data_IF_608206859435
#
_entry.id   IF_608206859435
#
_cell.length_a   1.000
_cell.length_b   1.000
_cell.length_c   1.000
_cell.angle_alpha   90.00
_cell.angle_beta   90.00
_cell.angle_gamma   90.00
#
_symmetry.space_group_name_H-M   'P 1'
#
loop_
_entity.id
_entity.type
_entity.pdbx_description
1 polymer ?
#
# COMPACT_ATOMS: atom_id res chain seq x y z
N UNK A 1 3.99 -12.78 -9.59
CA UNK A 1 5.30 -12.66 -9.60
C UNK A 1 5.92 -12.97 -10.88
N UNK A 2 6.34 -13.86 -11.49
CA UNK A 2 7.27 -14.19 -12.62
C UNK A 2 6.20 -13.85 -13.79
N UNK A 3 5.39 -13.90 -13.86
CA UNK A 3 4.77 -13.69 -15.06
C UNK A 3 4.75 -12.01 -15.40
N UNK A 4 4.04 -11.37 -14.22
CA UNK A 4 4.39 -9.90 -14.01
C UNK A 4 5.40 -9.17 -14.44
N UNK A 5 6.98 -9.96 -14.08
CA UNK A 5 7.76 -9.14 -14.04
C UNK A 5 8.28 -9.36 -15.70
N UNK A 6 7.96 -10.42 -16.35
CA UNK A 6 8.04 -11.05 -17.76
C UNK A 6 7.08 -9.98 -18.45
N UNK A 7 6.38 -9.09 -18.12
CA UNK A 7 5.44 -8.07 -18.80
C UNK A 7 6.56 -6.73 -18.95
N UNK A 8 6.85 -6.44 -17.72
CA UNK A 8 7.98 -5.04 -17.27
C UNK A 8 8.74 -4.97 -18.76
N UNK A 9 9.43 -6.41 -18.67
CA UNK A 9 11.00 -6.07 -19.28
C UNK A 9 10.76 -6.08 -20.76
N UNK A 10 9.30 -6.25 -21.74
CA UNK A 10 9.13 -5.99 -23.11
C UNK A 10 9.80 -4.46 -23.31
N UNK A 11 9.62 -3.91 -22.52
CA UNK A 11 9.62 -1.93 -22.53
C UNK A 11 10.66 -1.74 -23.03
N UNK A 12 11.68 -2.92 -23.04
CA UNK A 12 13.54 -2.42 -23.24
C UNK A 12 14.14 -2.66 -24.28
N UNK A 13 13.58 -3.07 -25.62
CA UNK A 13 14.29 -3.94 -26.76
C UNK A 13 13.76 -2.74 -27.80
N UNK A 14 13.46 -1.39 -27.94
CA UNK A 14 13.63 -0.56 -29.17
C UNK A 14 14.87 -0.66 -30.05
N UNK A 15 15.09 -1.80 -30.90
CA UNK A 15 16.08 -0.58 -32.27
C UNK A 15 14.50 -0.34 -32.87
N UNK A 16 15.08 0.72 -33.06
CA UNK A 16 14.53 1.88 -34.11
C UNK A 16 15.11 1.37 -35.46
N UNK A 17 14.43 0.80 -36.45
CA UNK A 17 14.65 0.56 -37.57
C UNK A 17 13.35 0.63 -38.51
N UNK A 18 13.82 1.83 -39.08
CA UNK A 18 12.86 2.32 -40.15
C UNK A 18 13.21 1.43 -41.53
N UNK A 19 12.40 0.66 -42.20
CA UNK A 19 12.53 -0.15 -43.05
C UNK A 19 11.55 -1.19 -43.54
N UNK A 20 10.95 -0.57 -44.82
CA UNK A 20 9.36 -1.29 -45.31
C UNK A 20 10.26 -2.12 -45.99
N UNK A 21 10.31 -3.11 -45.40
CA UNK A 21 10.48 -4.91 -46.10
C UNK A 21 9.54 -5.87 -45.65
N UNK A 22 8.78 -6.84 -46.34
CA UNK A 22 8.06 -7.82 -45.91
C UNK A 22 9.02 -8.85 -45.47
N UNK A 23 9.57 -9.03 -44.42
CA UNK A 23 10.25 -9.75 -43.70
C UNK A 23 9.32 -11.15 -43.35
N UNK A 24 9.42 -12.34 -43.67
CA UNK A 24 8.80 -13.57 -43.24
C UNK A 24 8.39 -13.91 -41.33
N UNK A 25 7.27 -14.15 -41.33
CA UNK A 25 7.29 -14.51 -39.74
C UNK A 25 8.40 -15.12 -38.87
N UNK A 26 9.28 -13.96 -38.55
CA UNK A 26 10.19 -14.20 -37.72
C UNK A 26 9.95 -15.16 -36.44
N UNK A 27 10.15 -16.15 -36.16
CA UNK A 27 9.39 -16.88 -34.98
C UNK A 27 10.12 -15.81 -33.65
N UNK A 28 8.55 -15.72 -32.70
CA UNK A 28 8.17 -14.94 -31.77
C UNK A 28 9.51 -15.77 -31.03
N UNK A 29 9.92 -14.27 -30.24
CA UNK A 29 11.38 -14.14 -29.37
C UNK A 29 10.90 -15.14 -28.03
N UNK A 30 11.21 -16.42 -28.19
CA UNK A 30 11.45 -17.61 -26.93
C UNK A 30 11.08 -16.54 -25.54
N UNK A 31 10.14 -17.06 -24.75
CA UNK A 31 10.04 -16.60 -23.78
C UNK A 31 10.69 -16.75 -22.96
N UNK A 32 11.92 -16.20 -22.73
CA UNK A 32 12.96 -16.64 -21.63
C UNK A 32 12.82 -16.51 -20.37
N UNK A 33 12.51 -17.00 -19.30
CA UNK A 33 12.28 -16.70 -18.03
C UNK A 33 13.33 -16.01 -17.32
N UNK A 34 12.74 -14.91 -16.90
CA UNK A 34 13.95 -13.48 -15.86
C UNK A 34 14.78 -14.78 -14.92
N UNK A 35 15.86 -14.65 -15.16
CA UNK A 35 16.85 -15.35 -14.53
C UNK A 35 16.74 -15.15 -12.38
N UNK A 36 17.21 -15.76 -11.63
CA UNK A 36 17.82 -15.36 -10.37
C UNK A 36 17.62 -13.76 -10.28
N UNK A 37 19.05 -13.17 -10.84
CA UNK A 37 19.43 -11.98 -10.60
C UNK A 37 18.42 -11.00 -11.02
N UNK A 38 17.67 -11.38 -11.98
CA UNK A 38 16.87 -10.13 -12.52
C UNK A 38 16.06 -10.09 -11.45
N UNK A 39 15.27 -11.16 -10.90
CA UNK A 39 14.23 -11.23 -9.83
C UNK A 39 14.64 -10.28 -8.53
N UNK A 40 15.93 -10.89 -7.96
CA UNK A 40 16.61 -9.77 -6.98
C UNK A 40 16.51 -8.28 -7.02
N UNK A 41 16.99 -7.91 -8.42
CA UNK A 41 17.13 -6.28 -9.33
C UNK A 41 16.04 -5.95 -9.11
N UNK A 42 14.49 -6.47 -9.54
CA UNK A 42 13.76 -6.32 -9.85
C UNK A 42 12.65 -5.64 -8.30
N UNK A 43 12.93 -7.32 -7.38
CA UNK A 43 12.81 -6.67 -6.40
C UNK A 43 13.19 -5.45 -5.63
N UNK A 44 14.51 -5.44 -5.85
CA UNK A 44 15.27 -3.90 -5.17
C UNK A 44 14.45 -2.75 -5.91
N UNK A 45 14.39 -3.02 -6.99
CA UNK A 45 13.64 -1.62 -7.83
C UNK A 45 12.43 -1.12 -6.69
N UNK A 46 11.67 -2.26 -6.87
CA UNK A 46 10.39 -2.22 -6.69
C UNK A 46 10.41 -1.91 -4.48
N UNK A 47 11.37 -2.17 -4.42
CA UNK A 47 11.27 -1.95 -2.64
C UNK A 47 11.55 -0.38 -2.31
N UNK A 48 12.54 -0.27 -3.65
CA UNK A 48 13.05 1.15 -3.72
C UNK A 48 12.02 2.40 -4.36
N UNK A 49 11.12 1.99 -4.98
CA UNK A 49 9.92 2.96 -5.18
C UNK A 49 8.63 2.78 -4.27
N UNK A 50 8.61 1.56 -4.06
CA UNK A 50 7.56 1.41 -3.17
C UNK A 50 8.02 2.46 -1.53
N UNK A 51 9.09 2.16 -0.86
CA UNK A 51 9.79 2.65 -0.11
C UNK A 51 9.54 4.93 -0.37
N UNK A 52 10.48 4.92 -1.92
CA UNK A 52 10.10 6.05 -2.07
C UNK A 52 8.17 6.90 -2.05
N UNK A 53 7.61 5.79 -2.89
CA UNK A 53 5.92 6.34 -2.50
C UNK A 53 5.46 6.31 -1.32
N UNK A 54 5.96 5.74 -0.10
CA UNK A 54 5.35 5.94 0.98
C UNK A 54 6.12 6.78 1.72
N UNK A 55 7.49 7.05 2.01
CA UNK A 55 8.44 8.16 2.25
C UNK A 55 7.79 9.51 1.58
N UNK A 56 7.43 10.00 0.22
CA UNK A 56 7.02 11.17 -0.48
C UNK A 56 5.32 11.12 0.13
N UNK A 57 4.43 10.48 0.44
CA UNK A 57 2.92 9.98 0.48
C UNK A 57 2.33 10.69 -0.12
N UNK A 58 2.75 10.74 -1.86
CA UNK A 58 2.59 11.88 -2.86
C UNK A 58 1.21 12.53 -3.17
N UNK A 59 0.87 13.49 -2.28
CA UNK A 59 -1.10 13.94 -2.41
C UNK A 59 0.30 14.99 -3.71
N UNK A 60 -0.18 14.51 -4.78
CA UNK A 60 -0.20 15.48 -5.78
C UNK A 60 -1.23 16.31 -5.80
N UNK A 61 -0.79 17.39 -6.07
CA UNK A 61 -1.64 18.44 -7.01
C UNK A 61 -1.62 19.21 -8.11
N UNK A 62 -2.11 19.79 -8.66
CA UNK A 62 -2.59 20.02 -9.82
C UNK A 62 -1.87 21.43 -10.27
N UNK A 63 -1.25 21.47 -10.94
CA UNK A 63 -0.81 23.32 -11.66
C UNK A 63 -2.04 23.25 -12.62
N UNK A 64 -2.77 24.46 -12.30
CA UNK A 64 -3.67 25.55 -13.18
C UNK A 64 -3.62 25.42 -14.27
N UNK A 65 -3.11 24.74 -15.40
CA UNK A 65 -2.88 24.21 -16.73
C UNK A 65 -4.71 24.55 -17.45
N UNK A 66 -4.88 25.49 -18.25
CA UNK A 66 -5.76 25.54 -19.20
C UNK A 66 -5.83 24.99 -20.23
N UNK A 67 -7.13 25.03 -20.94
CA UNK A 67 -7.08 24.00 -22.70
C UNK A 67 -5.47 24.54 -22.83
N UNK A 68 -4.86 22.83 -23.40
CA UNK A 68 -3.47 23.05 -24.41
C UNK A 68 -3.60 22.79 -25.76
N UNK A 69 -4.94 22.55 -25.98
CA UNK A 69 -5.58 22.17 -27.79
C UNK A 69 -6.79 22.44 -28.30
N UNK A 70 -6.17 22.96 -29.13
CA UNK A 70 -7.63 23.40 -30.09
C UNK A 70 -7.72 23.32 -31.37
N UNK A 71 -9.01 22.61 -31.76
CA UNK A 71 -9.10 21.75 -32.97
C UNK A 71 -10.79 21.82 -33.37
N UNK A 72 -11.12 21.86 -34.71
CA UNK A 72 -12.44 21.11 -35.01
C UNK A 72 -13.00 20.50 -34.44
N UNK A 73 -14.42 20.09 -33.59
CA UNK A 73 -14.73 19.30 -33.11
C UNK A 73 -14.94 17.90 -34.24
N UNK A 74 -14.93 16.48 -33.17
CA UNK A 74 -15.22 15.65 -34.53
C UNK A 74 -15.62 15.52 -35.48
N UNK A 75 -15.73 15.27 -36.77
CA UNK A 75 -16.22 15.55 -37.99
C UNK A 75 -16.57 16.68 -38.42
N UNK A 76 -15.90 18.31 -38.21
CA UNK A 76 -16.10 19.45 -38.61
C UNK A 76 -14.56 19.72 -39.24
N UNK A 77 -15.04 20.74 -40.41
CA UNK A 77 -14.07 21.24 -40.77
C UNK A 77 -13.75 22.45 -41.11
N UNK A 78 -14.70 23.30 -40.71
CA UNK A 78 -14.78 25.16 -40.67
C UNK A 78 -16.15 24.81 -39.36
N UNK A 79 -16.09 26.11 -38.37
CA UNK A 79 -16.90 26.76 -37.54
C UNK A 79 -15.84 26.83 -36.63
N UNK A 80 -16.08 27.25 -35.15
CA UNK A 80 -15.17 28.24 -33.87
C UNK A 80 -14.45 26.53 -33.56
N UNK A 81 -13.12 26.67 -33.20
CA UNK A 81 -12.36 25.62 -32.73
C UNK A 81 -12.97 24.95 -31.34
N UNK A 82 -13.13 23.90 -30.88
CA UNK A 82 -13.36 23.44 -29.86
C UNK A 82 -12.07 23.49 -29.03
N UNK A 83 -12.12 23.62 -27.57
CA UNK A 83 -10.76 23.78 -26.52
C UNK A 83 -10.23 22.61 -25.91
N UNK A 84 -9.45 21.97 -25.41
CA UNK A 84 -9.28 20.68 -24.48
C UNK A 84 -8.37 21.47 -23.72
N UNK A 85 -8.45 20.15 -22.23
CA UNK A 85 -7.20 20.29 -21.11
C UNK A 85 -7.16 19.11 -21.12
N UNK A 86 -6.14 18.76 -21.84
CA UNK A 86 -5.55 17.25 -21.84
C UNK A 86 -4.23 17.00 -21.26
N UNK A 87 -3.39 18.18 -21.06
CA UNK A 87 -2.30 18.07 -20.50
C UNK A 87 -1.82 18.77 -18.76
N UNK A 88 -1.77 17.93 -18.59
CA UNK A 88 -1.27 17.95 -16.36
C UNK A 88 -0.14 17.90 -16.32
N UNK A 89 0.47 19.26 -15.35
CA UNK A 89 1.57 19.16 -14.23
C UNK A 89 0.94 18.78 -12.90
N UNK A 90 1.79 17.55 -12.44
CA UNK A 90 1.84 17.06 -11.07
C UNK A 90 2.87 17.45 -10.05
N UNK A 91 2.17 17.54 -9.21
CA UNK A 91 3.15 17.98 -8.69
C UNK A 91 2.99 17.89 -6.91
N UNK A 92 4.45 17.63 -6.07
CA UNK A 92 4.18 17.68 -4.65
C UNK A 92 3.96 18.90 -4.08
N UNK A 93 2.67 19.10 -3.42
CA UNK A 93 2.95 20.27 -2.82
C UNK A 93 3.47 20.59 -1.45
N UNK A 94 3.78 19.75 -0.90
CA UNK A 94 4.77 19.49 0.41
C UNK A 94 5.89 19.68 0.18
N UNK A 95 6.13 19.62 -0.89
CA UNK A 95 8.44 19.84 -0.89
C UNK A 95 8.22 20.71 -2.11
N UNK A 96 7.26 21.20 -3.18
CA UNK A 96 7.43 22.40 -4.02
C UNK A 96 6.11 23.02 -4.01
N UNK A 97 6.48 24.54 -3.85
CA UNK A 97 5.80 25.52 -4.37
C UNK A 97 5.35 26.21 -5.32
N UNK A 98 4.62 26.16 -6.02
CA UNK A 98 4.39 26.86 -7.73
C UNK A 98 3.95 28.53 -7.17
N UNK A 99 5.35 28.92 -8.14
CA UNK A 99 5.42 29.93 -8.17
C UNK A 99 4.98 30.71 -9.33
N UNK A 100 5.11 30.37 -10.37
CA UNK A 100 4.17 30.79 -12.00
C UNK A 100 4.15 29.59 -12.53
N UNK A 101 3.06 29.37 -13.40
CA UNK A 101 2.66 28.80 -14.70
C UNK A 101 2.64 29.08 -15.65
N UNK A 102 2.67 28.61 -16.95
CA UNK A 102 2.16 29.25 -18.36
C UNK A 102 0.89 29.43 -18.69
N UNK A 103 0.82 30.62 -18.99
CA UNK A 103 -0.79 30.59 -19.22
C UNK A 103 -0.87 29.97 -21.06
N UNK A 104 -2.00 28.86 -21.08
CA UNK A 104 -2.57 28.64 -22.08
C UNK A 104 -3.49 28.87 -23.03
N UNK A 105 -4.19 28.37 -23.68
CA UNK A 105 -5.31 29.12 -24.73
C UNK A 105 -6.21 30.11 -24.63
N UNK A 106 -6.22 30.46 -22.99
CA UNK A 106 -7.07 32.02 -22.70
C UNK A 106 -6.09 33.16 -23.00
N UNK A 107 -4.89 32.66 -23.03
CA UNK A 107 -3.89 33.75 -23.07
C UNK A 107 -3.45 34.14 -24.69
N UNK A 108 -3.79 33.00 -25.51
CA UNK A 108 -3.80 32.90 -27.47
C UNK A 108 -5.05 33.01 -28.21
N UNK A 109 -5.88 33.70 -28.39
CA UNK A 109 -7.03 33.81 -28.31
C UNK A 109 -6.86 33.24 -30.67
N UNK A 110 -5.79 33.85 -30.89
CA UNK A 110 -5.42 33.15 -32.26
C UNK A 110 -5.53 32.23 -32.70
N UNK A 111 -4.73 31.22 -31.40
CA UNK A 111 -4.63 29.83 -31.64
C UNK A 111 -5.99 28.86 -31.35
N UNK A 112 -6.72 29.38 -30.54
CA UNK A 112 -8.27 29.56 -30.06
C UNK A 112 -8.44 29.23 -30.77
N UNK A 113 -9.02 30.36 -31.72
CA UNK A 113 -9.75 30.39 -32.82
C UNK A 113 -9.57 29.85 -34.52
N UNK A 114 -8.16 29.91 -34.48
CA UNK A 114 -7.81 29.11 -36.12
C UNK A 114 -7.64 27.80 -35.46
N UNK A 115 -7.38 27.18 -34.17
CA UNK A 115 -6.96 25.79 -34.17
C UNK A 115 -5.47 25.97 -34.21
N UNK A 116 -4.81 24.63 -33.67
CA UNK A 116 -3.79 24.27 -33.55
C UNK A 116 -3.34 22.46 -34.43
N UNK A 117 -2.56 22.44 -35.80
CA UNK A 117 -1.53 23.31 -35.25
C UNK A 117 -1.52 24.66 -36.58
N UNK A 118 -0.66 25.52 -36.18
CA UNK A 118 -0.67 26.59 -36.88
C UNK A 118 0.45 27.70 -37.54
N UNK A 119 0.35 28.81 -37.60
CA UNK A 119 2.14 29.31 -38.20
C UNK A 119 2.74 29.50 -37.31
N UNK A 120 2.79 29.96 -36.33
CA UNK A 120 2.72 30.19 -35.15
C UNK A 120 3.31 28.80 -34.04
N UNK A 121 2.50 27.97 -33.87
CA UNK A 121 2.47 26.51 -33.61
C UNK A 121 2.59 25.46 -33.93
N UNK A 122 4.07 24.70 -34.73
CA UNK A 122 3.52 23.40 -35.31
C UNK A 122 2.79 22.22 -34.74
N UNK A 123 2.70 22.53 -33.82
CA UNK A 123 2.15 21.30 -32.66
C UNK A 123 0.83 21.58 -32.61
N UNK A 124 0.15 20.28 -32.13
CA UNK A 124 -1.70 20.53 -31.96
C UNK A 124 -2.01 20.41 -30.51
N UNK A 125 -0.49 20.51 -29.36
CA UNK A 125 -0.51 21.10 -28.28
C UNK A 125 0.19 22.26 -28.34
N UNK A 126 -0.46 23.20 -27.10
CA UNK A 126 0.77 23.94 -26.59
C UNK A 126 1.45 23.48 -25.28
N UNK A 127 2.32 23.59 -25.38
CA UNK A 127 3.36 23.36 -24.15
C UNK A 127 2.60 24.10 -22.92
N UNK A 128 3.37 22.87 -22.39
CA UNK A 128 3.04 23.14 -20.12
C UNK A 128 3.97 23.51 -19.61
N UNK A 129 4.30 24.63 -18.92
CA UNK A 129 5.23 24.82 -18.28
C UNK A 129 4.86 25.49 -16.71
N UNK A 130 5.71 24.89 -15.95
CA UNK A 130 5.63 25.50 -14.58
C UNK A 130 7.07 25.65 -13.56
N UNK A 131 7.04 26.79 -13.06
CA UNK A 131 8.23 26.93 -11.71
C UNK A 131 7.95 26.81 -10.59
N UNK A 132 9.07 26.29 -9.49
CA UNK A 132 8.80 25.78 -8.31
C UNK A 132 9.80 26.10 -7.74
N UNK A 133 9.08 26.88 -6.43
CA UNK A 133 10.13 26.91 -5.28
C UNK A 133 10.31 25.72 -4.67
N UNK A 134 11.53 24.73 -4.24
CA UNK A 134 11.56 23.87 -3.58
C UNK A 134 11.80 24.40 -2.54
N UNK A 135 10.89 23.51 -1.53
CA UNK A 135 11.30 23.41 0.58
C UNK A 135 11.81 22.04 0.63
N UNK A 136 12.40 22.10 2.05
CA UNK A 136 12.82 20.74 2.19
C UNK A 136 11.63 19.98 2.94
N UNK A 137 11.68 19.07 2.75
CA UNK A 137 10.43 17.71 3.21
C UNK A 137 10.08 18.10 4.59
N UNK A 138 9.31 18.15 4.87
CA UNK A 138 8.85 18.80 6.47
C UNK A 138 8.35 17.34 7.11
N UNK A 139 9.41 17.76 8.48
CA UNK A 139 9.38 15.97 9.12
C UNK A 139 8.61 16.61 10.73
N UNK A 140 7.94 15.73 11.29
CA UNK A 140 7.61 15.60 12.74
C UNK A 140 8.99 15.97 13.25
N UNK A 141 8.48 17.26 14.44
CA UNK A 141 9.42 17.25 15.21
C UNK A 141 10.09 16.54 16.35
N UNK A 142 10.71 16.90 16.62
CA UNK A 142 11.37 15.55 17.74
C UNK A 142 10.28 15.42 19.03
N UNK A 143 10.73 16.46 19.49
CA UNK A 143 9.35 16.62 20.73
C UNK A 143 7.81 16.23 20.25
N UNK A 144 7.24 16.36 19.04
CA UNK A 144 5.76 15.47 18.34
C UNK A 144 5.90 14.21 18.35
N UNK A 145 7.06 13.72 17.88
CA UNK A 145 7.42 12.03 18.09
C UNK A 145 7.50 11.44 18.89
N UNK A 146 8.16 12.07 20.03
CA UNK A 146 8.03 11.71 21.46
C UNK A 146 6.54 11.53 22.01
N UNK A 147 6.09 12.09 21.77
CA UNK A 147 4.59 12.54 22.30
C UNK A 147 3.73 11.13 21.01
N UNK A 148 4.20 11.27 20.21
CA UNK A 148 2.89 10.02 19.14
C UNK A 148 3.39 8.82 19.27
N UNK A 149 4.73 8.77 19.79
CA UNK A 149 5.23 7.11 20.67
C UNK A 149 4.85 6.98 21.85
N UNK A 150 4.96 7.84 22.64
CA UNK A 150 3.77 8.20 23.75
C UNK A 150 2.38 7.70 23.57
N UNK A 151 1.99 7.93 23.16
CA UNK A 151 0.09 8.23 22.57
C UNK A 151 0.39 5.83 22.30
N UNK A 152 1.22 5.83 21.52
CA UNK A 152 0.86 4.44 20.71
C UNK A 152 1.75 3.63 22.36
N UNK A 153 2.44 4.11 23.10
CA UNK A 153 3.13 3.05 24.11
C UNK A 153 1.78 2.97 25.27
N UNK A 154 1.31 4.07 25.49
CA UNK A 154 -0.42 4.03 26.29
C UNK A 154 -1.60 3.03 25.44
N UNK A 155 -1.54 3.47 24.24
CA UNK A 155 -2.61 2.33 23.62
C UNK A 155 -2.19 0.82 24.05
N UNK A 156 -0.82 0.74 23.71
CA UNK A 156 -0.26 -1.12 23.72
C UNK A 156 -0.29 -0.99 25.28
N UNK A 157 0.03 -0.14 26.27
CA UNK A 157 -0.11 -0.55 27.44
C UNK A 157 -1.07 -1.15 28.00
N UNK A 158 -2.66 -0.50 27.09
CA UNK A 158 -3.96 -0.81 27.48
C UNK A 158 -4.19 -2.10 26.91
N UNK A 159 -3.62 -2.46 25.77
CA UNK A 159 -4.13 -3.52 25.38
C UNK A 159 -3.69 -4.79 25.87
N UNK A 160 -2.11 -4.60 26.56
CA UNK A 160 -1.61 -5.76 27.60
C UNK A 160 -2.72 -5.91 28.50
N UNK A 161 -3.20 -5.19 29.17
CA UNK A 161 -3.63 -4.70 30.35
C UNK A 161 -5.18 -5.73 30.34
N UNK A 162 -5.67 -5.50 28.95
CA UNK A 162 -7.09 -6.33 28.84
C UNK A 162 -7.00 -7.46 28.21
N UNK A 163 -5.71 -7.74 27.65
CA UNK A 163 -5.24 -9.58 27.58
C UNK A 163 -5.44 -10.03 28.87
N UNK A 164 -4.37 -9.26 29.63
CA UNK A 164 -4.07 -10.29 31.41
C UNK A 164 -5.50 -9.98 31.88
N UNK A 165 -6.10 -9.42 31.89
CA UNK A 165 -7.56 -9.14 32.70
C UNK A 165 -8.50 -10.83 31.90
N UNK A 166 -8.36 -10.54 30.37
CA UNK A 166 -9.36 -11.53 29.33
C UNK A 166 -8.93 -12.64 30.56
N UNK A 167 -7.68 -12.96 31.08
CA UNK A 167 -6.53 -14.14 30.91
C UNK A 167 -7.12 -14.39 32.22
N UNK A 168 -6.92 -13.80 33.03
CA UNK A 168 -7.83 -14.11 34.17
C UNK A 168 -9.13 -14.23 34.33
N UNK A 169 -9.75 -13.30 34.23
CA UNK A 169 -11.39 -13.89 33.32
C UNK A 169 -11.53 -15.61 33.44
N UNK A 170 -10.96 -15.56 32.13
CA UNK A 170 -11.15 -17.05 31.24
C UNK A 170 -10.15 -18.06 32.51
N UNK A 171 -9.04 -17.64 33.11
CA UNK A 171 -8.95 -18.96 34.20
C UNK A 171 -9.83 -18.92 35.28
N UNK A 172 -10.28 -18.38 36.03
CA UNK A 172 -11.69 -18.32 36.34
C UNK A 172 -12.82 -19.52 36.31
N UNK A 173 -13.31 -19.11 35.07
CA UNK A 173 -13.97 -19.98 34.10
C UNK A 173 -13.57 -21.13 33.44
N UNK A 174 -12.25 -21.48 33.93
CA UNK A 174 -11.47 -22.68 33.56
C UNK A 174 -12.46 -24.21 34.39
N UNK A 175 -13.04 -25.16 33.54
CA UNK A 175 -13.54 -26.17 34.27
C UNK A 175 -12.97 -26.93 35.06
N UNK A 176 -13.09 -27.15 36.01
CA UNK A 176 -12.15 -28.06 36.98
C UNK A 176 -11.97 -29.41 36.12
N UNK A 177 -10.52 -29.37 35.68
CA UNK A 177 -10.23 -30.87 34.58
C UNK A 177 -10.87 -31.67 35.67
N UNK A 178 -11.06 -32.83 35.34
CA UNK A 178 -11.25 -33.79 36.32
C UNK A 178 -10.09 -34.48 36.94
N UNK A 179 -10.04 -34.16 38.12
CA UNK A 179 -8.93 -34.41 39.52
C UNK A 179 -8.64 -36.41 38.92
N UNK A 180 -9.42 -37.04 38.16
CA UNK A 180 -9.82 -38.04 37.70
C UNK A 180 -9.15 -39.03 36.63
N UNK A 181 -7.77 -38.63 36.41
CA UNK A 181 -6.90 -39.30 35.46
C UNK A 181 -5.36 -38.67 35.84
N UNK A 182 -5.05 -39.08 36.58
CA UNK A 182 -3.51 -38.97 37.35
C UNK A 182 -3.72 -40.01 38.48
N UNK A 183 -4.62 -40.50 39.12
CA UNK A 183 -4.57 -40.99 40.48
C UNK A 183 -4.54 -42.73 40.25
N UNK A 184 -4.80 -43.15 38.98
CA UNK A 184 -4.29 -44.60 38.32
C UNK A 184 -3.67 -44.64 37.74
N UNK A 185 -1.86 -45.05 38.60
CA UNK A 185 -0.88 -45.97 38.19
C UNK A 185 0.15 -45.53 39.01
N UNK A 186 -0.37 -46.05 40.36
CA UNK A 186 0.91 -46.71 41.39
C UNK A 186 1.46 -47.73 41.41
N UNK A 187 1.73 -48.48 40.82
CA UNK A 187 2.96 -50.05 40.45
C UNK A 187 3.35 -50.38 39.27
N UNK A 188 4.72 -50.84 39.29
CA UNK A 188 5.24 -51.12 38.60
C UNK A 188 5.98 -52.74 38.18
N UNK A 189 5.77 -52.76 36.93
CA UNK A 189 6.85 -54.07 37.13
C UNK A 189 6.40 -54.47 34.99
N UNK A 190 7.57 -55.04 34.54
CA UNK A 190 7.40 -54.86 32.97
C UNK A 190 7.07 -56.44 32.03
N UNK A 191 6.98 -55.69 30.45
CA UNK A 191 6.73 -56.94 30.07
C UNK A 191 5.56 -56.97 29.17
N UNK A 192 4.95 -56.50 28.28
CA UNK A 192 4.63 -57.26 27.28
C UNK A 192 3.69 -56.04 26.29
N UNK A 193 4.84 -56.45 24.80
CA UNK A 193 4.28 -55.74 23.47
C UNK A 193 2.59 -55.73 23.42
N UNK A 194 1.77 -54.82 23.59
CA UNK A 194 0.59 -54.82 22.82
C UNK A 194 0.02 -53.13 22.35
N UNK A 195 0.20 -53.48 20.81
CA UNK A 195 -0.58 -52.82 20.21
C UNK A 195 -1.91 -51.94 20.46
N UNK A 196 -1.83 -51.12 21.51
CA UNK A 196 -3.23 -50.93 21.61
C UNK A 196 -3.68 -49.21 21.05
N UNK A 197 -4.08 -49.06 20.27
CA UNK A 197 -4.76 -47.50 19.69
C UNK A 197 -5.59 -47.05 20.40
N UNK A 198 -4.75 -46.09 20.97
CA UNK A 198 -5.88 -45.32 22.23
C UNK A 198 -6.79 -44.29 21.40
N UNK A 199 -7.83 -44.49 21.37
CA UNK A 199 -9.14 -43.75 20.78
C UNK A 199 -9.10 -43.00 21.76
N UNK A 200 -9.03 -41.59 20.79
CA UNK A 200 -8.85 -40.07 21.86
C UNK A 200 -10.71 -40.17 22.62
N UNK A 201 -10.40 -40.35 23.41
CA UNK A 201 -11.24 -39.79 24.37
C UNK A 201 -11.52 -38.23 23.59
N UNK A 202 -13.43 -38.02 23.34
CA UNK A 202 -13.44 -36.76 22.81
C UNK A 202 -13.75 -35.85 24.42
N UNK A 203 -13.04 -34.58 24.09
CA UNK A 203 -13.14 -33.60 25.21
C UNK A 203 -14.41 -33.27 25.69
N UNK A 204 -14.81 -33.24 26.78
CA UNK A 204 -16.66 -33.50 27.48
C UNK A 204 -17.20 -32.28 27.00
N UNK A 205 -18.55 -32.26 26.81
CA UNK A 205 -19.26 -30.87 26.25
C UNK A 205 -18.97 -29.23 26.57
N UNK A 206 -18.62 -29.40 28.00
CA UNK A 206 -18.24 -28.53 28.96
C UNK A 206 -17.00 -27.60 28.46
N UNK A 207 -15.81 -28.67 28.37
CA UNK A 207 -14.68 -28.00 27.95
C UNK A 207 -14.77 -27.90 26.39
N UNK A 208 -16.05 -28.66 25.42
CA UNK A 208 -15.88 -27.68 24.06
C UNK A 208 -16.35 -26.77 24.53
N UNK A 209 -17.69 -26.68 24.90
CA UNK A 209 -18.14 -25.22 25.06
C UNK A 209 -17.47 -23.79 25.85
N UNK A 210 -16.57 -24.13 26.85
CA UNK A 210 -15.16 -23.53 27.46
C UNK A 210 -14.13 -23.02 26.48
N UNK A 211 -13.93 -23.69 25.39
CA UNK A 211 -12.92 -23.63 24.80
C UNK A 211 -13.68 -22.75 23.45
N UNK A 212 -14.97 -22.73 23.08
CA UNK A 212 -15.66 -22.29 21.78
C UNK A 212 -15.36 -20.93 22.77
N UNK A 213 -16.29 -20.24 23.33
CA UNK A 213 -16.22 -19.37 24.51
C UNK A 213 -14.75 -18.66 24.44
N UNK A 214 -14.03 -18.90 25.10
CA UNK A 214 -12.51 -18.70 25.13
C UNK A 214 -12.16 -18.19 23.51
N UNK A 215 -12.00 -19.05 22.56
CA UNK A 215 -12.00 -18.47 21.09
C UNK A 215 -12.83 -17.18 20.55
N UNK A 216 -13.87 -17.27 20.87
CA UNK A 216 -15.07 -16.27 20.66
C UNK A 216 -14.65 -14.60 21.50
N UNK A 217 -14.48 -15.01 22.69
CA UNK A 217 -13.78 -13.25 23.69
C UNK A 217 -11.80 -13.71 22.72
N UNK A 218 -11.34 -14.05 22.74
CA UNK A 218 -10.28 -13.67 22.52
C UNK A 218 -10.10 -13.12 20.62
N UNK A 219 -11.26 -13.71 20.09
CA UNK A 219 -11.34 -13.21 18.88
C UNK A 219 -12.20 -11.51 19.02
N UNK A 220 -13.18 -11.44 19.62
CA UNK A 220 -13.62 -9.66 20.23
C UNK A 220 -12.80 -9.18 20.32
N UNK A 221 -11.85 -9.89 21.56
CA UNK A 221 -10.55 -9.01 22.26
C UNK A 221 -9.84 -7.98 20.58
N UNK A 222 -9.31 -8.96 20.15
CA UNK A 222 -8.81 -9.01 19.15
C UNK A 222 -9.23 -7.95 18.08
N UNK A 223 -10.49 -7.56 17.75
CA UNK A 223 -11.31 -6.84 16.40
C UNK A 223 -11.37 -5.50 17.41
N UNK A 224 -11.38 -5.32 18.29
CA UNK A 224 -11.80 -4.05 19.35
C UNK A 224 -10.39 -3.48 19.09
N UNK A 225 -8.94 -4.14 19.46
CA UNK A 225 -7.72 -3.63 19.90
C UNK A 225 -7.54 -3.00 18.58
N UNK A 226 -7.58 -3.68 17.30
CA UNK A 226 -7.76 -3.11 15.69
C UNK A 226 -8.59 -1.87 15.85
N UNK A 227 -9.54 -2.02 15.67
CA UNK A 227 -10.63 -0.45 15.54
C UNK A 227 -9.55 0.24 16.22
N UNK A 228 -9.32 0.24 17.90
CA UNK A 228 -8.66 1.06 18.15
C UNK A 228 -7.24 1.50 17.81
N UNK A 229 -6.70 0.64 17.41
CA UNK A 229 -5.29 1.35 16.57
C UNK A 229 -5.63 1.80 14.81
N UNK A 230 -7.02 1.21 14.38
CA UNK A 230 -7.33 2.32 13.29
C UNK A 230 -7.85 3.62 13.77
N UNK A 231 -8.74 3.43 15.02
CA UNK A 231 -8.80 5.06 14.91
C UNK A 231 -7.99 6.04 15.50
N UNK A 232 -6.86 5.11 16.13
CA UNK A 232 -5.68 6.25 16.38
C UNK A 232 -4.89 6.59 15.45
N UNK A 233 -4.53 5.93 14.20
CA UNK A 233 -4.12 5.83 12.82
C UNK A 233 -5.22 7.39 12.44
N UNK A 234 -6.50 6.94 12.21
CA UNK A 234 -7.22 8.16 11.63
C UNK A 234 -7.27 9.32 12.10
N UNK A 235 -6.91 9.43 13.86
CA UNK A 235 -6.91 10.18 14.49
C UNK A 235 -5.35 11.78 14.04
N UNK A 236 -4.40 10.59 13.62
CA UNK A 236 -2.92 11.68 13.60
C UNK A 236 -3.24 12.12 12.24
N UNK A 237 -2.39 13.59 12.31
CA UNK A 237 -1.64 14.42 11.19
C UNK A 237 -1.13 13.61 10.20
N UNK A 238 -0.81 14.20 8.75
CA UNK A 238 0.19 13.31 7.78
C UNK A 238 1.19 13.19 8.37
N UNK A 239 2.06 14.32 8.81
CA UNK A 239 3.39 13.78 9.57
C UNK A 239 3.32 13.00 10.48
N UNK A 240 2.20 13.21 11.39
CA UNK A 240 2.59 11.94 12.47
C UNK A 240 2.20 10.66 12.06
N UNK A 241 1.31 10.68 11.18
CA UNK A 241 1.10 9.19 10.31
C UNK A 241 2.77 8.81 9.39
N UNK A 242 3.30 9.62 9.52
CA UNK A 242 4.52 9.42 8.35
C UNK A 242 5.52 8.86 9.37
N UNK A 243 5.63 9.61 10.32
CA UNK A 243 6.52 9.15 11.66
C UNK A 243 6.11 8.11 12.14
N UNK A 244 4.85 7.06 12.15
CA UNK A 244 4.44 6.28 12.83
C UNK A 244 4.84 4.67 11.84
N UNK A 245 4.29 5.24 10.21
CA UNK A 245 4.90 4.20 9.40
C UNK A 245 6.30 4.10 9.29
N UNK A 246 7.38 5.25 9.52
CA UNK A 246 8.70 5.01 9.46
C UNK A 246 8.96 3.89 10.64
N UNK A 247 8.55 4.32 11.52
CA UNK A 247 8.85 3.53 13.19
C UNK A 247 8.45 2.00 13.50
N UNK A 248 7.25 2.31 12.81
CA UNK A 248 6.50 0.51 13.29
C UNK A 248 5.72 -0.07 11.94
N UNK A 249 5.99 0.79 10.75
CA UNK A 249 4.85 -0.16 9.28
C UNK A 249 3.94 -0.06 9.74
N UNK A 250 3.30 1.03 9.84
CA UNK A 250 1.88 0.91 10.05
C UNK A 250 0.60 -0.09 9.74
N UNK A 251 0.53 -0.98 8.60
CA UNK A 251 -0.01 -1.77 8.20
C UNK A 251 0.16 -3.16 8.78
N UNK A 252 1.56 -3.21 9.37
CA UNK A 252 1.99 -5.11 10.46
C UNK A 252 1.93 -4.32 11.27
N UNK A 253 1.53 -2.82 12.17
CA UNK A 253 1.18 -2.90 13.37
C UNK A 253 -0.14 -2.92 13.85
N UNK A 254 -0.63 -2.55 12.20
CA UNK A 254 -2.62 -2.16 12.75
C UNK A 254 -3.20 -3.48 12.51
N UNK A 255 -2.62 -5.03 11.97
CA UNK A 255 -2.80 -5.95 11.67
C UNK A 255 -2.43 -7.11 13.18
N UNK A 256 -1.32 -6.76 13.36
CA UNK A 256 -0.71 -7.75 14.84
C UNK A 256 -0.34 -7.29 15.79
N UNK A 257 -0.34 -5.29 16.01
CA UNK A 257 -0.12 -5.08 17.34
C UNK A 257 1.56 -5.15 17.80
N UNK A 258 2.05 -6.21 16.51
CA UNK A 258 3.84 -5.88 17.09
C UNK A 258 4.21 -4.65 16.11
N UNK A 259 5.17 -4.69 16.64
CA UNK A 259 6.19 -3.50 16.16
C UNK A 259 7.30 -4.19 15.85
N UNK A 260 7.54 -4.19 14.40
CA UNK A 260 9.00 -4.27 13.79
C UNK A 260 10.08 -4.89 14.43
#
# INVERSE_FOLDING_TARGET
MARECASALRLGSGEEGDGDEEVPAASSPTTQEPTGVQLEAWSELWRRAASAAEEQRIRLSHVPTGPTRAAYDHGKSEGPCASWRLDHILYAARTLKLSSCWSTLEADPDSAASGLPNQCCPSDHLPVAAVFEVSPTPCLGDAERVQLMAKVAELEKRHASDCSSLDEELAKLEPPAAVAAEEATASPAPDAKAKNKKKGERPSPEVIAFIQEKRRRLRDLKALQASDREALVASLGELERDALDLSLCTDTWLESGSRQ
#
